data_IF_569785045860
#
_entry.id   IF_569785045860
#
_cell.length_a   1.000
_cell.length_b   1.000
_cell.length_c   1.000
_cell.angle_alpha   90.00
_cell.angle_beta   90.00
_cell.angle_gamma   90.00
#
_symmetry.space_group_name_H-M   'P 1'
#
loop_
_entity.id
_entity.type
_entity.pdbx_description
1 polymer ?
#
# COMPACT_ATOMS: atom_id res chain seq x y z
N UNK A 1 -36.52 24.97 -30.27
CA UNK A 1 -38.14 24.67 -31.30
C UNK A 1 -37.87 24.40 -32.82
N UNK A 2 -37.97 23.50 -33.47
CA UNK A 2 -38.53 23.69 -34.96
C UNK A 2 -38.80 22.45 -35.04
N UNK A 3 -40.20 22.00 -34.77
CA UNK A 3 -41.01 20.83 -35.15
C UNK A 3 -41.81 21.06 -36.90
N UNK A 4 -40.53 20.49 -37.91
CA UNK A 4 -40.77 20.38 -38.98
C UNK A 4 -41.55 19.38 -39.36
N UNK A 5 -43.09 19.30 -39.70
CA UNK A 5 -44.17 18.74 -40.57
C UNK A 5 -43.80 18.85 -41.79
N UNK A 6 -42.78 17.96 -41.80
CA UNK A 6 -42.42 17.35 -43.74
C UNK A 6 -43.53 16.00 -43.96
N UNK A 7 -44.22 16.34 -44.66
CA UNK A 7 -45.18 14.87 -44.51
C UNK A 7 -44.41 14.42 -45.84
N UNK A 8 -44.11 13.24 -45.02
CA UNK A 8 -43.52 12.08 -46.11
C UNK A 8 -44.47 11.48 -46.67
N UNK A 9 -45.22 11.51 -48.38
CA UNK A 9 -45.81 10.49 -49.07
C UNK A 9 -45.70 9.85 -48.27
N UNK A 10 -46.95 8.67 -47.45
CA UNK A 10 -46.73 7.12 -47.62
C UNK A 10 -46.92 6.65 -48.62
N UNK A 11 -47.10 7.08 -49.61
CA UNK A 11 -47.83 6.11 -50.79
C UNK A 11 -46.64 5.79 -51.56
N UNK A 12 -45.03 6.08 -51.36
CA UNK A 12 -44.15 6.08 -52.29
C UNK A 12 -42.84 5.13 -51.62
N UNK A 13 -43.23 4.43 -50.34
CA UNK A 13 -42.31 3.96 -49.51
C UNK A 13 -41.89 2.56 -49.62
N UNK A 14 -42.64 1.96 -51.16
CA UNK A 14 -42.73 0.70 -52.29
C UNK A 14 -41.92 0.63 -53.62
N UNK A 15 -41.24 1.94 -54.14
CA UNK A 15 -40.93 1.75 -55.18
C UNK A 15 -39.42 1.79 -54.90
N UNK A 16 -38.76 1.24 -55.88
CA UNK A 16 -37.50 0.74 -56.16
C UNK A 16 -36.22 2.16 -56.34
N UNK A 17 -37.02 3.31 -56.76
CA UNK A 17 -36.42 4.83 -56.80
C UNK A 17 -36.91 5.53 -55.76
N UNK A 18 -37.59 5.01 -54.81
CA UNK A 18 -37.24 6.34 -53.48
C UNK A 18 -36.44 5.92 -52.34
N UNK A 19 -35.31 5.15 -52.71
CA UNK A 19 -33.95 5.20 -52.08
C UNK A 19 -33.02 6.32 -51.94
N UNK A 20 -33.42 7.24 -51.85
CA UNK A 20 -32.33 8.20 -51.27
C UNK A 20 -31.21 8.08 -50.24
N UNK A 21 -30.23 8.18 -50.71
CA UNK A 21 -28.99 7.55 -49.14
C UNK A 21 -28.03 9.11 -49.42
N UNK A 22 -28.09 10.14 -48.75
CA UNK A 22 -27.20 10.64 -48.41
C UNK A 22 -25.99 10.81 -47.70
N UNK A 23 -24.81 10.91 -48.56
CA UNK A 23 -23.45 10.39 -48.38
C UNK A 23 -22.69 11.89 -48.26
N UNK A 24 -22.89 12.81 -47.38
CA UNK A 24 -21.78 13.84 -47.28
C UNK A 24 -21.07 13.84 -45.76
N UNK A 25 -19.84 14.50 -45.59
CA UNK A 25 -19.51 15.30 -44.53
C UNK A 25 -20.50 16.14 -43.34
N UNK A 26 -20.65 16.17 -42.56
CA UNK A 26 -21.16 16.66 -41.59
C UNK A 26 -20.12 17.58 -40.78
N UNK A 27 -20.52 18.82 -40.62
CA UNK A 27 -19.79 20.16 -40.28
C UNK A 27 -20.77 20.20 -38.50
N UNK A 28 -20.47 19.95 -37.50
CA UNK A 28 -21.13 20.93 -35.95
C UNK A 28 -20.01 22.18 -35.92
N UNK A 29 -20.23 23.35 -35.76
CA UNK A 29 -19.44 24.47 -35.16
C UNK A 29 -20.28 25.56 -33.83
N UNK A 30 -20.31 24.61 -33.31
CA UNK A 30 -21.03 26.03 -32.13
C UNK A 30 -20.67 27.24 -31.69
N UNK A 31 -21.51 28.03 -32.40
CA UNK A 31 -21.02 29.69 -32.09
C UNK A 31 -20.82 30.41 -30.78
N UNK A 32 -22.32 29.91 -30.33
CA UNK A 32 -22.68 30.29 -28.53
C UNK A 32 -22.94 28.87 -28.00
N UNK A 33 -22.23 28.57 -27.28
CA UNK A 33 -22.32 27.52 -25.71
C UNK A 33 -22.30 28.05 -24.64
N UNK A 34 -22.53 29.39 -24.56
CA UNK A 34 -22.77 30.13 -22.81
C UNK A 34 -21.49 29.34 -22.18
N UNK A 35 -20.44 29.27 -22.83
CA UNK A 35 -18.98 28.84 -21.72
C UNK A 35 -18.92 27.58 -21.89
N UNK A 36 -20.11 26.48 -22.19
CA UNK A 36 -19.97 25.14 -21.63
C UNK A 36 -18.58 24.19 -22.44
N UNK A 37 -18.19 24.84 -23.43
CA UNK A 37 -17.06 24.42 -23.47
C UNK A 37 -15.95 24.43 -23.21
N UNK A 38 -15.55 25.68 -22.40
CA UNK A 38 -14.54 25.98 -21.51
C UNK A 38 -14.57 25.64 -20.40
N UNK A 39 -16.26 25.59 -19.74
CA UNK A 39 -16.48 25.23 -18.40
C UNK A 39 -15.65 23.32 -18.05
N UNK A 40 -16.12 22.67 -19.55
CA UNK A 40 -15.48 21.58 -19.72
C UNK A 40 -13.85 21.29 -19.70
N UNK A 41 -13.33 22.01 -20.57
CA UNK A 41 -11.94 21.66 -20.34
C UNK A 41 -11.52 22.06 -19.30
N UNK A 42 -11.98 23.10 -17.99
CA UNK A 42 -11.50 23.60 -16.97
C UNK A 42 -12.17 22.34 -15.85
N UNK A 43 -12.84 21.54 -16.57
CA UNK A 43 -13.39 20.30 -15.25
C UNK A 43 -12.10 19.13 -15.75
N UNK A 44 -11.37 19.07 -17.26
CA UNK A 44 -10.71 18.56 -17.69
C UNK A 44 -9.42 18.66 -17.44
N UNK A 45 -8.72 20.01 -17.08
CA UNK A 45 -8.13 20.31 -16.43
C UNK A 45 -7.37 19.79 -14.87
N UNK A 46 -8.64 20.17 -13.96
CA UNK A 46 -8.51 19.97 -12.45
C UNK A 46 -8.51 18.10 -12.72
N UNK A 47 -9.53 17.62 -13.20
CA UNK A 47 -9.09 16.33 -13.31
C UNK A 47 -7.44 15.72 -13.83
N UNK A 48 -6.81 15.98 -14.32
CA UNK A 48 -5.25 16.06 -14.73
C UNK A 48 -4.83 16.67 -13.67
N UNK A 49 -4.86 17.39 -13.07
CA UNK A 49 -4.42 17.85 -11.64
C UNK A 49 -4.55 16.93 -10.23
N UNK A 50 -5.66 16.65 -9.91
CA UNK A 50 -6.13 15.64 -9.12
C UNK A 50 -5.20 14.19 -9.42
N UNK A 51 -5.48 13.20 -10.68
CA UNK A 51 -4.66 12.63 -10.97
C UNK A 51 -3.23 12.56 -10.54
N UNK A 52 -2.16 13.81 -11.21
CA UNK A 52 -1.07 14.29 -10.63
C UNK A 52 -0.76 14.20 -9.47
N UNK A 53 -1.33 14.14 -8.72
CA UNK A 53 -1.66 14.53 -7.24
C UNK A 53 -1.47 13.11 -6.62
N UNK A 54 -2.99 12.75 -6.90
CA UNK A 54 -2.95 11.34 -6.68
C UNK A 54 -1.50 9.79 -7.48
N UNK A 55 -1.28 10.37 -8.57
CA UNK A 55 0.23 9.49 -9.18
C UNK A 55 1.28 10.15 -7.79
N UNK A 56 1.76 11.42 -7.39
CA UNK A 56 3.01 11.66 -6.50
C UNK A 56 2.24 10.89 -5.21
N UNK A 57 1.09 10.88 -4.95
CA UNK A 57 0.92 10.55 -3.51
C UNK A 57 1.48 8.83 -3.04
N UNK A 58 1.03 7.97 -4.50
CA UNK A 58 1.33 6.87 -4.88
C UNK A 58 2.43 6.37 -4.76
N UNK A 59 3.10 7.34 -5.23
CA UNK A 59 4.95 7.26 -5.10
C UNK A 59 5.69 7.53 -3.46
N UNK A 60 4.62 8.88 -3.07
CA UNK A 60 5.37 9.08 -1.88
C UNK A 60 5.31 8.05 -0.85
N UNK A 61 3.75 7.30 -0.91
CA UNK A 61 3.59 6.01 0.28
C UNK A 61 4.17 4.42 0.07
N UNK A 62 4.34 4.38 -1.80
CA UNK A 62 5.16 3.48 -2.05
C UNK A 62 6.77 3.48 -1.05
N UNK A 63 7.39 4.72 -1.70
CA UNK A 63 9.06 4.90 -1.09
C UNK A 63 8.74 5.33 0.89
N UNK A 64 7.87 5.21 1.15
CA UNK A 64 7.59 5.53 2.65
C UNK A 64 7.42 3.59 3.31
N UNK A 65 6.63 2.99 2.64
CA UNK A 65 6.43 1.61 3.11
C UNK A 65 7.76 0.74 2.93
N UNK A 66 8.70 1.29 1.47
CA UNK A 66 10.06 0.60 1.60
C UNK A 66 10.94 1.25 2.73
N UNK A 67 10.72 2.43 3.14
CA UNK A 67 11.21 2.82 4.21
C UNK A 67 11.06 2.20 5.58
N UNK A 68 9.98 1.71 5.51
CA UNK A 68 9.18 1.30 7.14
C UNK A 68 9.88 -0.08 6.69
N UNK A 69 9.69 -0.74 5.79
CA UNK A 69 10.33 -2.21 5.72
C UNK A 69 11.91 -2.14 6.23
N UNK A 70 12.70 -1.30 5.64
CA UNK A 70 13.99 -1.91 5.64
C UNK A 70 14.09 -1.17 6.83
N UNK A 71 13.64 0.02 8.07
CA UNK A 71 13.56 0.42 8.80
C UNK A 71 13.63 -0.80 9.73
N UNK A 72 12.71 -1.58 9.51
CA UNK A 72 11.99 -2.42 10.74
C UNK A 72 13.12 -3.54 10.31
N UNK A 73 13.16 -3.91 9.23
CA UNK A 73 14.26 -4.95 9.15
C UNK A 73 15.80 -4.64 9.60
N UNK A 74 16.34 -3.76 9.58
CA UNK A 74 17.49 -3.24 10.43
C UNK A 74 17.07 -3.42 11.75
N UNK A 75 15.91 -2.64 12.42
CA UNK A 75 15.62 -3.02 13.73
C UNK A 75 15.90 -4.25 14.04
N UNK A 76 15.07 -5.23 13.56
CA UNK A 76 14.84 -7.06 14.16
C UNK A 76 16.23 -7.41 13.81
N UNK A 77 17.25 -7.04 12.89
CA UNK A 77 18.33 -7.41 12.75
C UNK A 77 19.62 -7.35 13.77
N UNK A 78 19.34 -6.07 14.44
CA UNK A 78 19.76 -5.51 15.76
C UNK A 78 19.37 -6.30 16.96
N UNK A 79 17.99 -6.86 17.12
CA UNK A 79 17.27 -7.42 18.39
C UNK A 79 18.12 -8.49 18.30
N UNK A 80 17.93 -9.49 16.98
CA UNK A 80 18.33 -10.74 16.76
C UNK A 80 19.99 -10.96 17.57
N UNK A 81 20.78 -9.77 17.19
CA UNK A 81 22.37 -9.83 17.41
C UNK A 81 22.11 -9.37 19.35
N UNK A 82 21.39 -8.46 19.86
CA UNK A 82 21.28 -8.36 20.98
C UNK A 82 20.71 -9.28 21.59
N UNK A 83 20.03 -9.88 21.41
CA UNK A 83 19.25 -11.26 22.01
C UNK A 83 20.32 -12.34 22.02
N UNK A 84 20.95 -12.39 21.07
CA UNK A 84 22.20 -13.81 20.75
C UNK A 84 23.17 -13.21 21.83
N UNK A 85 23.99 -11.92 22.18
CA UNK A 85 24.27 -11.57 23.12
C UNK A 85 23.93 -11.78 24.68
N UNK A 86 22.88 -11.89 24.71
CA UNK A 86 22.23 -11.54 26.15
C UNK A 86 22.18 -12.93 26.44
N UNK A 87 21.65 -14.00 25.34
CA UNK A 87 21.79 -15.33 25.52
C UNK A 87 23.46 -15.81 26.14
N UNK A 88 24.25 -15.36 25.54
CA UNK A 88 25.47 -16.24 25.63
C UNK A 88 25.55 -15.68 27.34
N UNK A 89 25.49 -14.19 27.71
CA UNK A 89 25.79 -13.58 28.71
C UNK A 89 25.43 -14.49 30.02
N UNK A 90 23.85 -14.75 29.61
CA UNK A 90 23.34 -15.13 30.70
C UNK A 90 23.60 -17.16 30.82
N UNK A 91 23.82 -17.38 29.81
CA UNK A 91 24.06 -19.39 29.67
C UNK A 91 25.75 -19.12 30.71
N UNK A 92 26.14 -18.16 30.20
CA UNK A 92 27.48 -18.08 31.28
C UNK A 92 27.27 -17.05 33.08
N UNK A 93 26.72 -16.47 32.81
CA UNK A 93 26.60 -16.22 34.32
C UNK A 93 25.29 -17.26 35.06
N UNK A 94 24.33 -18.08 34.14
CA UNK A 94 23.68 -19.49 35.10
C UNK A 94 25.22 -20.12 35.72
N UNK A 95 26.17 -20.41 34.88
CA UNK A 95 26.86 -21.45 34.76
C UNK A 95 27.95 -21.38 35.61
N UNK A 96 27.77 -19.88 36.02
CA UNK A 96 28.85 -19.09 37.47
C UNK A 96 28.29 -19.15 38.52
N UNK A 97 26.96 -19.26 38.48
CA UNK A 97 26.10 -19.07 39.76
C UNK A 97 26.09 -20.21 40.28
N UNK A 98 25.46 -21.46 39.05
CA UNK A 98 25.66 -23.12 39.91
C UNK A 98 27.00 -23.52 40.22
N UNK A 99 27.92 -23.16 39.61
CA UNK A 99 29.53 -22.95 40.52
C UNK A 99 29.63 -22.15 41.60
N UNK A 100 29.76 -21.53 41.96
CA UNK A 100 29.15 -20.39 42.99
C UNK A 100 28.93 -21.53 44.15
N UNK A 101 27.48 -22.35 44.03
CA UNK A 101 26.21 -22.59 44.36
C UNK A 101 26.78 -23.69 45.00
N UNK A 102 27.19 -24.94 44.07
CA UNK A 102 27.85 -26.04 44.19
C UNK A 102 29.39 -25.84 45.41
N UNK A 103 30.27 -25.02 44.86
CA UNK A 103 31.16 -24.19 46.03
C UNK A 103 30.58 -23.61 47.49
N UNK A 104 29.60 -24.04 47.75
CA UNK A 104 28.59 -22.89 49.26
C UNK A 104 29.42 -21.55 49.42
N UNK A 105 29.78 -20.85 47.91
CA UNK A 105 30.28 -19.24 47.93
C UNK A 105 28.47 -18.34 47.45
N UNK A 106 27.55 -18.91 47.13
CA UNK A 106 26.41 -18.34 46.81
C UNK A 106 25.43 -19.61 47.43
N UNK A 107 24.20 -18.35 47.53
CA UNK A 107 22.39 -18.92 47.92
C UNK A 107 21.98 -19.30 46.52
N UNK A 108 21.35 -20.50 46.62
CA UNK A 108 20.33 -21.21 45.55
C UNK A 108 19.84 -20.13 45.15
N UNK A 109 19.12 -18.86 45.57
CA UNK A 109 18.07 -18.29 44.99
C UNK A 109 19.16 -17.25 43.73
N UNK A 110 20.10 -17.70 43.40
CA UNK A 110 21.02 -16.59 42.84
C UNK A 110 20.81 -17.62 41.28
N UNK A 111 21.08 -18.68 41.37
CA UNK A 111 20.83 -19.69 40.44
C UNK A 111 19.34 -19.83 40.15
N UNK A 112 18.78 -19.51 40.41
CA UNK A 112 16.94 -19.46 40.51
C UNK A 112 16.94 -18.51 39.19
N UNK A 113 17.51 -16.81 40.18
CA UNK A 113 16.79 -16.05 39.01
C UNK A 113 17.82 -16.03 37.82
N UNK A 114 19.42 -16.68 37.95
CA UNK A 114 20.09 -16.65 36.88
C UNK A 114 19.40 -17.57 35.58
N UNK A 115 18.83 -18.30 36.11
CA UNK A 115 17.84 -19.48 35.55
C UNK A 115 16.60 -18.99 34.73
N UNK A 116 16.39 -18.13 35.34
CA UNK A 116 14.70 -17.38 35.13
C UNK A 116 15.25 -16.82 33.84
N UNK A 117 15.63 -15.76 34.23
CA UNK A 117 16.35 -14.89 33.03
C UNK A 117 16.65 -15.33 31.88
N UNK A 118 17.56 -16.48 32.32
CA UNK A 118 18.15 -17.41 30.57
C UNK A 118 16.59 -18.03 30.17
N UNK A 119 15.50 -18.53 30.59
CA UNK A 119 14.85 -18.79 29.99
C UNK A 119 14.10 -17.82 29.40
N UNK A 120 13.79 -16.46 29.94
CA UNK A 120 12.94 -15.85 29.74
C UNK A 120 13.47 -15.13 28.31
N UNK A 121 14.89 -15.10 28.25
CA UNK A 121 15.47 -14.90 26.69
C UNK A 121 15.44 -15.27 25.97
N UNK A 122 15.24 -16.81 26.32
CA UNK A 122 15.26 -18.16 25.02
C UNK A 122 13.70 -18.33 24.89
N UNK A 123 12.85 -17.69 25.41
CA UNK A 123 11.24 -17.47 25.02
C UNK A 123 10.84 -16.20 23.83
N UNK A 124 12.14 -15.15 24.47
CA UNK A 124 11.81 -14.17 23.81
C UNK A 124 12.87 -14.04 22.11
N UNK A 125 13.66 -15.55 21.94
CA UNK A 125 14.33 -16.10 21.33
C UNK A 125 13.22 -16.69 20.27
N UNK A 126 12.47 -17.86 21.06
CA UNK A 126 11.56 -17.79 19.88
C UNK A 126 10.57 -17.87 19.42
N UNK A 127 10.29 -16.59 19.81
CA UNK A 127 9.03 -15.35 19.22
C UNK A 127 9.84 -15.27 18.10
N UNK A 128 10.51 -14.27 18.30
CA UNK A 128 11.81 -13.68 17.75
C UNK A 128 12.44 -14.84 16.03
N UNK A 129 12.27 -15.36 16.63
CA UNK A 129 11.98 -16.29 15.21
C UNK A 129 11.16 -17.05 14.73
N UNK A 130 10.15 -17.58 14.93
CA UNK A 130 8.46 -17.45 14.61
C UNK A 130 8.30 -16.03 13.57
N UNK A 131 8.19 -14.71 13.97
CA UNK A 131 8.22 -13.71 13.40
C UNK A 131 9.24 -13.52 12.12
N UNK A 132 9.98 -14.30 11.89
CA UNK A 132 11.09 -13.98 10.35
C UNK A 132 10.83 -15.30 9.72
N UNK A 133 10.07 -16.27 10.00
CA UNK A 133 9.53 -17.53 9.59
C UNK A 133 8.66 -17.56 8.42
#
# INVERSE_FOLDING_TARGET
>A
GNAGYQALALSDMGSWSTHTFAIGPVLYLPLFDGGKITQRVRLSEYRQQEMAIAYQQTVLRAWHEIDDALSGYRAQQRRQMHLAEALAANRHAFALERDSYLNGASDFIHVLSTQRALLDLQSAQIVSEEETA
#
